data_IF_585511915338
#
_entry.id   IF_585511915338
#
_cell.length_a   1.000
_cell.length_b   1.000
_cell.length_c   1.000
_cell.angle_alpha   90.00
_cell.angle_beta   90.00
_cell.angle_gamma   90.00
#
_symmetry.space_group_name_H-M   'P 1'
#
loop_
_entity.id
_entity.type
_entity.pdbx_description
1 polymer ?
#
# COMPACT_ATOMS: atom_id res chain seq x y z
N UNK A 1 -17.33 -22.52 11.95
CA UNK A 1 -16.00 -22.93 11.87
C UNK A 1 -15.83 -21.22 11.28
N UNK A 2 -15.43 -20.25 11.43
CA UNK A 2 -14.81 -19.49 10.64
C UNK A 2 -13.78 -19.37 9.63
N UNK A 3 -14.40 -19.83 8.54
CA UNK A 3 -13.38 -20.26 7.58
C UNK A 3 -12.65 -18.45 7.10
N UNK A 4 -11.81 -18.07 7.69
CA UNK A 4 -10.95 -17.00 7.39
C UNK A 4 -10.39 -16.99 6.33
N UNK A 5 -10.97 -16.62 4.95
CA UNK A 5 -10.75 -16.70 4.01
C UNK A 5 -9.22 -16.01 4.25
N UNK A 6 -7.67 -16.20 3.80
CA UNK A 6 -6.32 -15.57 3.89
C UNK A 6 -6.95 -14.77 2.75
N UNK A 7 -6.22 -13.15 3.30
CA UNK A 7 -5.84 -12.30 1.71
C UNK A 7 -4.96 -13.04 0.87
N UNK A 8 -4.87 -13.05 -0.32
CA UNK A 8 -4.08 -13.55 -1.50
C UNK A 8 -3.15 -11.97 -1.34
N UNK A 9 -2.16 -12.91 -0.75
CA UNK A 9 -0.94 -12.10 -1.26
C UNK A 9 0.28 -12.93 -2.51
N UNK A 10 0.38 -11.27 -3.03
CA UNK A 10 1.33 -11.43 -4.47
C UNK A 10 2.71 -10.66 -3.78
N UNK A 11 3.30 -11.41 -4.68
CA UNK A 11 5.14 -10.99 -4.45
C UNK A 11 5.55 -11.07 -5.86
N UNK A 12 6.31 -9.72 -6.20
CA UNK A 12 6.92 -9.32 -7.36
C UNK A 12 8.05 -8.67 -6.95
N UNK A 13 9.30 -8.80 -8.15
CA UNK A 13 10.25 -8.30 -7.74
C UNK A 13 10.22 -6.86 -9.33
N UNK A 14 9.89 -5.91 -9.17
CA UNK A 14 9.79 -4.79 -10.37
C UNK A 14 11.23 -4.21 -10.36
N UNK A 15 11.16 -4.01 -11.51
CA UNK A 15 12.35 -3.30 -12.43
C UNK A 15 12.26 -1.53 -12.76
N UNK A 16 12.70 -1.10 -12.64
CA UNK A 16 12.51 0.77 -12.71
C UNK A 16 11.30 1.34 -13.92
N UNK A 17 11.34 0.41 -14.93
CA UNK A 17 10.06 0.63 -15.28
C UNK A 17 8.55 0.22 -15.26
N UNK A 18 8.71 -1.20 -14.66
CA UNK A 18 7.48 -1.61 -13.81
C UNK A 18 7.19 -0.79 -12.72
N UNK A 19 7.80 0.18 -11.73
CA UNK A 19 8.39 0.43 -10.69
C UNK A 19 6.79 1.78 -11.17
N UNK A 20 7.31 2.51 -12.44
CA UNK A 20 6.87 3.59 -12.80
C UNK A 20 5.37 3.64 -13.26
N UNK A 21 5.82 2.24 -14.11
CA UNK A 21 3.88 1.61 -15.15
C UNK A 21 3.04 1.84 -13.75
N UNK A 22 3.35 1.03 -12.71
CA UNK A 22 2.63 0.85 -11.07
C UNK A 22 2.18 2.04 -10.50
N UNK A 23 2.85 3.17 -10.16
CA UNK A 23 2.64 4.51 -9.89
C UNK A 23 1.60 5.43 -11.00
N UNK A 24 1.50 5.17 -11.82
CA UNK A 24 0.97 5.49 -13.30
C UNK A 24 -0.61 4.81 -13.02
N UNK A 25 -0.24 3.70 -13.11
CA UNK A 25 -2.02 2.77 -12.73
C UNK A 25 -2.55 2.95 -11.76
N UNK A 26 -2.01 3.40 -10.81
CA UNK A 26 -2.28 3.47 -9.38
C UNK A 26 -2.76 5.22 -9.33
N UNK A 27 -2.38 6.19 -10.21
CA UNK A 27 -2.97 7.49 -10.49
C UNK A 27 -3.94 7.18 -11.36
N UNK A 28 -3.88 6.46 -12.28
CA UNK A 28 -5.24 6.62 -13.49
C UNK A 28 -6.20 6.06 -12.88
N UNK A 29 -6.41 4.66 -12.14
CA UNK A 29 -7.43 4.00 -12.22
C UNK A 29 -7.84 3.08 -10.72
N UNK A 30 -7.02 3.57 -9.80
CA UNK A 30 -7.49 3.43 -8.07
C UNK A 30 -7.46 4.37 -7.44
N UNK A 31 -8.38 4.24 -6.27
CA UNK A 31 -8.85 5.39 -5.57
C UNK A 31 -7.39 5.44 -4.49
N UNK A 32 -6.66 6.15 -4.27
CA UNK A 32 -5.92 6.39 -3.31
C UNK A 32 -6.01 6.49 -1.61
N UNK A 33 -6.09 5.69 -0.79
CA UNK A 33 -6.61 5.70 0.37
C UNK A 33 -5.55 6.91 1.27
N UNK A 34 -4.45 5.93 1.14
CA UNK A 34 -3.56 6.69 1.77
C UNK A 34 -1.87 6.40 1.48
N UNK A 35 -1.01 6.64 2.09
CA UNK A 35 0.41 6.77 1.31
C UNK A 35 1.64 6.91 2.40
N UNK A 36 2.12 5.72 2.84
CA UNK A 36 3.05 5.93 4.44
C UNK A 36 4.15 5.45 3.54
N UNK A 37 5.70 6.79 3.86
CA UNK A 37 7.04 5.79 3.58
C UNK A 37 7.68 5.60 5.09
N UNK A 38 8.28 4.60 5.23
CA UNK A 38 9.00 3.72 5.67
C UNK A 38 10.77 4.31 5.15
N UNK A 39 11.70 4.91 6.23
CA UNK A 39 12.36 4.88 6.07
C UNK A 39 13.64 5.67 7.11
N UNK A 40 13.19 6.86 7.01
CA UNK A 40 14.04 7.99 7.83
C UNK A 40 13.79 7.67 9.86
N UNK A 41 14.72 7.69 10.28
CA UNK A 41 14.58 7.78 11.96
C UNK A 41 14.40 8.99 12.13
N UNK A 42 14.57 10.33 11.64
CA UNK A 42 14.09 11.29 11.50
C UNK A 42 12.86 11.68 10.99
N UNK A 43 12.34 11.40 10.03
CA UNK A 43 10.77 11.99 9.28
C UNK A 43 9.65 10.40 10.21
N UNK A 44 9.91 11.41 11.44
CA UNK A 44 8.23 11.22 11.83
C UNK A 44 7.24 12.08 11.01
N UNK A 45 6.54 11.38 9.93
CA UNK A 45 5.74 11.84 9.39
C UNK A 45 4.95 12.72 10.06
N UNK A 46 4.72 13.90 9.91
CA UNK A 46 4.63 15.09 10.72
C UNK A 46 2.68 15.32 10.35
N UNK A 47 2.27 13.65 10.27
CA UNK A 47 1.21 13.97 9.90
C UNK A 47 0.38 14.14 9.10
N UNK A 48 1.31 14.80 8.00
CA UNK A 48 0.94 15.48 6.45
C UNK A 48 0.58 14.17 5.43
N UNK A 49 -0.70 13.82 4.84
CA UNK A 49 -0.87 13.26 3.79
C UNK A 49 0.83 13.15 2.77
N UNK A 50 1.21 12.18 2.80
CA UNK A 50 1.98 12.04 1.37
C UNK A 50 1.35 11.54 0.27
N UNK A 51 1.62 12.62 -0.82
CA UNK A 51 0.84 12.11 -2.07
C UNK A 51 1.48 11.15 -2.96
N UNK A 52 1.27 10.64 -3.71
CA UNK A 52 1.38 9.20 -4.51
C UNK A 52 2.93 9.51 -5.29
N UNK A 53 2.70 10.78 -6.16
CA UNK A 53 4.08 11.35 -6.20
C UNK A 53 5.19 11.34 -5.85
N UNK A 54 4.93 11.81 -4.53
CA UNK A 54 5.99 12.35 -3.55
C UNK A 54 6.61 11.00 -2.75
N UNK A 55 5.45 10.40 -3.16
CA UNK A 55 6.67 8.79 -2.65
C UNK A 55 6.86 8.07 -3.75
N UNK A 56 6.61 8.22 -5.21
CA UNK A 56 7.46 7.61 -6.47
C UNK A 56 8.91 8.53 -6.67
N UNK A 57 9.01 9.76 -6.18
CA UNK A 57 10.13 10.82 -6.60
C UNK A 57 11.18 10.03 -5.02
N UNK A 58 10.71 9.65 -3.55
CA UNK A 58 11.04 9.23 -2.56
C UNK A 58 11.88 7.92 -3.13
N UNK A 59 11.63 6.56 -3.66
CA UNK A 59 11.68 5.64 -4.12
C UNK A 59 12.58 5.57 -4.98
N UNK A 60 12.26 6.64 -6.21
CA UNK A 60 13.40 6.64 -6.77
C UNK A 60 14.44 7.51 -6.79
N UNK A 61 14.63 8.26 -6.10
CA UNK A 61 15.41 8.59 -5.50
C UNK A 61 15.92 8.09 -4.56
N UNK A 62 16.02 6.69 -4.34
CA UNK A 62 16.44 6.01 -2.90
C UNK A 62 16.26 6.59 -1.31
N UNK A 63 15.47 7.85 -1.19
CA UNK A 63 15.43 8.68 0.31
C UNK A 63 14.67 7.04 1.32
N UNK A 64 14.14 6.28 0.47
CA UNK A 64 13.57 5.58 1.38
C UNK A 64 13.72 3.86 1.22
N UNK A 65 13.54 3.05 2.58
CA UNK A 65 14.10 1.99 2.81
C UNK A 65 12.55 0.96 2.38
N UNK A 66 11.10 1.61 2.08
CA UNK A 66 9.35 1.12 1.85
C UNK A 66 8.57 2.50 1.74
N UNK A 67 7.71 2.31 0.99
CA UNK A 67 6.48 2.80 0.86
C UNK A 67 5.43 1.11 0.84
N UNK A 68 5.04 2.25 1.69
CA UNK A 68 2.98 1.44 1.94
C UNK A 68 1.61 2.34 1.28
N UNK A 69 0.98 1.57 0.15
CA UNK A 69 0.18 2.27 -0.81
C UNK A 69 -1.29 1.57 0.00
N UNK A 70 -1.89 2.35 -0.09
CA UNK A 70 -3.53 1.86 0.78
C UNK A 70 -4.57 2.23 -0.98
N UNK A 71 -5.44 1.71 -1.46
CA UNK A 71 -5.87 1.70 -2.35
C UNK A 71 -7.19 1.16 -2.56
N UNK A 72 -8.13 1.86 -3.47
CA UNK A 72 -9.17 1.12 -3.88
C UNK A 72 -9.65 0.45 -5.12
N UNK A 73 -9.87 -1.02 -5.58
CA UNK A 73 -9.64 -0.84 -7.06
C UNK A 73 -10.34 -1.83 -7.44
N UNK A 74 -11.33 -2.22 -8.12
CA UNK A 74 -12.25 -2.91 -8.54
C UNK A 74 -13.52 -3.28 -7.34
N UNK A 75 -13.75 -2.46 -6.56
CA UNK A 75 -14.63 -2.61 -5.39
C UNK A 75 -13.90 -3.10 -3.82
N UNK A 76 -12.63 -3.40 -4.24
CA UNK A 76 -11.96 -4.13 -2.92
C UNK A 76 -11.00 -3.25 -2.62
N UNK A 77 -10.45 -3.22 -1.05
CA UNK A 77 -9.36 -2.61 -0.74
C UNK A 77 -8.10 -3.23 -0.83
N UNK A 78 -6.99 -2.25 -1.55
CA UNK A 78 -5.63 -3.43 -1.53
C UNK A 78 -4.71 -2.50 -0.60
N UNK A 79 -3.60 -3.31 -0.09
CA UNK A 79 -2.34 -2.55 0.16
C UNK A 79 -0.93 -3.03 -0.37
N UNK A 80 -0.51 -2.11 -1.28
CA UNK A 80 0.88 -2.59 -1.76
C UNK A 80 2.13 -1.75 -0.62
N UNK A 81 3.27 -2.97 -0.54
CA UNK A 81 4.08 -2.31 0.33
C UNK A 81 5.39 -2.63 -0.42
N UNK A 82 6.11 -1.45 -1.08
CA UNK A 82 7.41 -1.31 -1.88
C UNK A 82 8.54 -1.82 -0.64
N UNK A 83 9.01 -2.53 -0.72
CA UNK A 83 10.50 -2.79 0.56
C UNK A 83 11.45 -2.06 -0.77
N UNK A 84 12.55 -1.37 -0.74
CA UNK A 84 13.43 -0.55 -1.82
C UNK A 84 15.56 -1.36 -0.80
N UNK A 85 15.56 -2.11 -1.85
CA UNK A 85 16.65 -2.58 -2.32
C UNK A 85 17.83 -2.40 -3.15
N UNK A 86 18.58 -2.34 -2.70
CA UNK A 86 20.34 -1.75 -4.19
C UNK A 86 19.75 -2.73 -5.07
N UNK A 87 19.23 -1.93 -6.49
CA UNK A 87 19.06 -2.55 -7.51
C UNK A 87 17.61 -3.12 -7.95
N UNK A 88 17.33 -3.30 -6.42
CA UNK A 88 15.63 -3.98 -7.13
C UNK A 88 14.68 -3.69 -6.09
N UNK A 89 13.48 -3.32 -6.29
CA UNK A 89 12.49 -3.12 -5.71
C UNK A 89 11.17 -4.77 -5.82
N UNK A 90 11.09 -4.82 -4.07
CA UNK A 90 9.85 -5.72 -4.02
C UNK A 90 8.62 -5.56 -4.15
N UNK A 91 7.71 -5.60 -4.61
CA UNK A 91 6.17 -5.44 -3.88
C UNK A 91 5.51 -6.62 -3.39
N UNK A 92 4.88 -6.31 -2.45
CA UNK A 92 4.00 -7.21 -2.09
C UNK A 92 2.52 -6.73 -1.75
N UNK A 93 1.98 -7.42 -1.99
CA UNK A 93 -0.07 -6.78 -2.64
C UNK A 93 -0.62 -7.60 -1.94
N UNK A 94 -1.37 -7.14 -1.39
CA UNK A 94 -2.55 -8.31 -0.47
C UNK A 94 -3.75 -7.10 -0.85
N UNK A 95 -4.68 -8.16 -0.95
CA UNK A 95 -5.87 -7.77 -1.13
C UNK A 95 -6.58 -7.51 0.63
N UNK A 96 -7.26 -6.55 1.23
CA UNK A 96 -7.80 -6.29 2.33
C UNK A 96 -9.00 -7.36 2.39
N UNK A 97 -9.62 -8.33 2.90
CA UNK A 97 -11.16 -9.13 3.29
C UNK A 97 -11.84 -7.66 3.65
N UNK A 98 -12.92 -7.62 3.24
CA UNK A 98 -13.88 -6.83 3.45
C UNK A 98 -14.57 -7.54 4.55
N UNK A 99 -13.72 -6.74 5.67
CA UNK A 99 -14.72 -6.79 7.30
C UNK A 99 -16.17 -6.57 6.87
N UNK A 100 -17.10 -7.69 7.61
CA UNK A 100 -18.40 -7.56 7.68
C UNK A 100 -18.26 -6.40 8.41
N UNK A 101 -19.79 -5.67 8.25
CA UNK A 101 -19.69 -4.78 9.39
C UNK A 101 -20.48 -5.27 10.52
N UNK A 102 -19.72 -4.69 11.67
CA UNK A 102 -19.24 -5.31 12.82
C UNK A 102 -20.53 -5.52 13.21
N UNK A 103 -20.49 -6.64 13.93
CA UNK A 103 -22.08 -6.99 14.14
C UNK A 103 -22.28 -6.37 15.23
N UNK A 104 -23.66 -5.52 15.44
CA UNK A 104 -23.90 -4.27 15.93
C UNK A 104 -23.91 -4.79 17.54
N UNK A 105 -23.22 -3.67 18.73
CA UNK A 105 -23.83 -3.96 19.70
C UNK A 105 -24.75 -4.64 20.10
N UNK A 106 -24.41 -6.02 20.40
CA UNK A 106 -25.85 -6.36 20.89
C UNK A 106 -26.61 -5.93 22.38
N UNK A 107 -27.00 -4.88 22.67
CA UNK A 107 -28.14 -5.08 23.75
C UNK A 107 -27.96 -5.24 25.13
N UNK A 108 -27.46 -4.89 25.80
CA UNK A 108 -27.71 -5.16 27.36
C UNK A 108 -29.26 -4.84 28.12
N UNK A 109 -30.31 -4.91 27.71
CA UNK A 109 -31.11 -4.42 28.69
C UNK A 109 -30.58 -5.17 30.35
#
# INVERSE_FOLDING_TARGET
MDDVELPKLYESELTAAQLRELFEDLAEVAEVLDVLLKGHPTERTDGRPVSLSDAREAVENRRVRGVQIRYRFDGSEWRDSLLIAPGRVKLVRMQMPELPPSAGSRDRS
#
